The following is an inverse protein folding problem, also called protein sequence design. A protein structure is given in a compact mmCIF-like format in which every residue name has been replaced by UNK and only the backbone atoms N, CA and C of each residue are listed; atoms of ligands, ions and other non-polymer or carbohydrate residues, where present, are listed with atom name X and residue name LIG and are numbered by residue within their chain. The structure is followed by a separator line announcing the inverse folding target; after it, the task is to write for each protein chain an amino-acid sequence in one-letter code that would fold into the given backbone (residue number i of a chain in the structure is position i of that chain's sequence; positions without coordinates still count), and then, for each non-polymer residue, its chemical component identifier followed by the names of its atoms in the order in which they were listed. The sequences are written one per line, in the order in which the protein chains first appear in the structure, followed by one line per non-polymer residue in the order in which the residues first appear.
data_IF_852263680065
#
_entry.id   IF_852263680065
#
_cell.length_a   1.000
_cell.length_b   1.000
_cell.length_c   1.000
_cell.angle_alpha   90.00
_cell.angle_beta   90.00
_cell.angle_gamma   90.00
#
_symmetry.space_group_name_H-M   'P 1'
#
loop_
_entity.id
_entity.type
_entity.pdbx_description
1 polymer ?
#
# COMPACT_ATOMS: atom_id res chain seq x y z
N UNK A 1 11.08 -19.10 -3.71
CA UNK A 1 11.66 -18.32 -4.51
C UNK A 1 11.24 -17.40 -5.22
N UNK A 2 10.14 -17.58 -6.05
CA UNK A 2 9.19 -16.60 -7.38
C UNK A 2 8.66 -15.81 -6.30
N UNK A 3 8.20 -16.49 -4.39
CA UNK A 3 6.97 -15.87 -4.27
C UNK A 3 8.04 -14.91 -3.11
N UNK A 4 9.08 -15.07 -3.29
CA UNK A 4 9.99 -13.42 -1.91
C UNK A 4 10.19 -13.13 -3.42
N UNK A 5 10.33 -13.23 -4.29
CA UNK A 5 10.95 -12.21 -5.24
C UNK A 5 9.69 -11.05 -5.53
N UNK A 6 8.35 -11.69 -5.29
CA UNK A 6 7.13 -11.00 -6.02
C UNK A 6 6.48 -10.09 -4.38
N UNK A 7 6.92 -10.58 -3.15
CA UNK A 7 7.00 -9.66 -1.85
C UNK A 7 7.56 -8.59 -1.91
N UNK A 8 9.05 -8.86 -2.27
CA UNK A 8 9.94 -8.04 -1.96
C UNK A 8 10.14 -6.88 -2.88
N UNK A 9 9.49 -7.02 -4.52
CA UNK A 9 9.28 -6.10 -5.16
C UNK A 9 7.57 -5.56 -4.75
N UNK A 10 6.56 -5.93 -3.96
CA UNK A 10 5.91 -5.29 -3.48
C UNK A 10 5.94 -4.38 -2.30
N UNK A 11 7.68 -4.97 -1.49
CA UNK A 11 7.47 -4.07 -0.24
C UNK A 11 8.77 -3.03 -0.83
N UNK A 12 9.26 -2.88 -1.96
CA UNK A 12 9.61 -2.21 -2.85
C UNK A 12 8.94 -0.85 -3.14
N UNK A 13 8.46 -1.88 -4.04
CA UNK A 13 7.70 -0.58 -5.09
C UNK A 13 6.42 0.22 -4.17
N UNK A 14 5.89 -0.17 -3.14
CA UNK A 14 4.86 0.20 -2.12
C UNK A 14 5.01 0.75 -1.33
N UNK A 15 6.37 0.14 -0.52
CA UNK A 15 6.80 0.93 0.94
C UNK A 15 7.71 1.49 0.68
N UNK A 16 8.51 1.11 -0.73
CA UNK A 16 9.97 2.55 -0.55
C UNK A 16 9.69 3.49 -0.80
N UNK A 17 8.97 3.97 -1.77
CA UNK A 17 8.62 5.32 -2.42
C UNK A 17 7.93 6.35 -0.82
N UNK A 18 7.04 5.74 0.12
CA UNK A 18 6.00 6.04 0.96
C UNK A 18 7.11 5.88 2.45
N UNK A 19 7.81 5.48 2.66
CA UNK A 19 9.01 5.43 3.36
C UNK A 19 10.08 6.86 3.70
N UNK A 20 10.62 6.62 2.27
CA UNK A 20 11.72 7.89 1.81
C UNK A 20 10.18 9.06 1.71
N UNK A 21 9.51 9.27 1.27
CA UNK A 21 8.70 10.45 1.50
C UNK A 21 8.23 11.06 2.78
N UNK A 22 7.93 9.85 3.68
CA UNK A 22 7.49 10.62 5.04
C UNK A 22 9.21 11.00 5.89
N UNK A 23 10.20 10.15 5.64
CA UNK A 23 11.52 10.49 6.04
C UNK A 23 11.52 11.86 5.86
N UNK A 24 11.66 12.31 4.85
CA UNK A 24 12.36 13.29 4.08
C UNK A 24 11.07 14.56 4.28
N UNK A 25 10.40 13.94 4.49
CA UNK A 25 8.87 15.06 5.08
C UNK A 25 9.12 15.15 6.84
N UNK A 26 9.87 14.35 7.67
CA UNK A 26 10.22 14.16 8.77
C UNK A 26 11.61 15.12 8.94
N UNK A 27 12.22 14.87 8.13
CA UNK A 27 13.69 15.81 8.62
C UNK A 27 13.11 16.82 8.15
N UNK A 28 12.80 18.02 7.00
CA UNK A 28 12.30 18.99 6.38
C UNK A 28 11.43 19.69 6.75
N UNK A 29 9.94 18.91 8.06
CA UNK A 29 9.10 19.75 8.67
C UNK A 29 9.28 20.89 8.96
N UNK A 30 10.24 21.37 10.29
CA UNK A 30 10.34 22.69 10.50
C UNK A 30 11.05 23.44 9.91
N UNK A 31 11.52 23.27 8.63
CA UNK A 31 12.12 24.21 7.55
C UNK A 31 10.85 24.38 6.78
N UNK A 32 10.24 23.55 6.55
CA UNK A 32 8.75 23.66 5.77
C UNK A 32 8.22 24.49 6.29
N UNK A 33 7.22 23.87 7.47
CA UNK A 33 6.57 24.98 8.40
C UNK A 33 6.85 26.51 8.31
N UNK A 34 8.46 26.96 8.71
CA UNK A 34 9.23 27.95 8.93
C UNK A 34 9.01 28.89 7.44
N UNK A 35 9.45 28.12 6.42
CA UNK A 35 9.81 29.00 5.42
C UNK A 35 9.00 28.75 4.11
N UNK A 36 7.85 27.97 4.48
CA UNK A 36 6.83 27.54 3.20
C UNK A 36 4.98 28.41 3.79
N UNK A 37 4.95 27.40 4.80
CA UNK A 37 3.86 27.71 5.42
C UNK A 37 3.62 29.35 6.02
N UNK A 38 4.91 29.59 6.38
CA UNK A 38 5.01 30.56 7.53
C UNK A 38 4.31 30.95 8.80
N UNK A 39 4.30 29.76 9.46
CA UNK A 39 3.88 29.11 10.56
C UNK A 39 4.60 29.67 11.84
N UNK A 40 4.06 29.98 13.04
CA UNK A 40 5.19 29.33 14.01
C UNK A 40 5.52 27.90 14.19
N UNK A 41 6.81 27.51 13.87
CA UNK A 41 6.84 25.78 14.18
C UNK A 41 7.18 25.94 16.16
N UNK A 42 5.83 25.30 16.09
CA UNK A 42 5.59 24.55 17.27
C UNK A 42 6.17 23.07 16.81
N UNK A 43 5.54 22.27 18.10
CA UNK A 43 5.68 20.99 18.21
C UNK A 43 4.26 20.14 17.77
N UNK A 44 3.27 21.24 17.78
CA UNK A 44 2.10 21.36 17.17
C UNK A 44 1.97 21.45 15.79
N UNK A 45 2.26 22.19 15.42
CA UNK A 45 2.68 22.23 13.49
C UNK A 45 3.65 21.59 13.14
N UNK A 46 4.40 20.90 13.62
CA UNK A 46 4.91 20.03 12.95
C UNK A 46 4.80 18.48 12.68
N UNK A 47 3.88 18.36 14.02
CA UNK A 47 2.91 16.97 13.93
C UNK A 47 1.97 16.92 13.23
N UNK A 48 1.75 18.11 12.80
CA UNK A 48 0.09 18.24 11.36
C UNK A 48 0.48 18.12 10.58
N UNK A 49 1.77 18.73 10.18
CA UNK A 49 2.83 18.59 8.56
C UNK A 49 2.98 16.65 8.59
N UNK A 50 3.43 16.39 10.01
CA UNK A 50 3.96 15.15 9.67
C UNK A 50 2.95 14.17 9.38
N UNK A 51 1.87 13.90 10.06
CA UNK A 51 0.47 13.62 9.95
C UNK A 51 -0.32 13.74 8.25
N UNK A 52 -0.07 15.09 8.13
CA UNK A 52 -0.55 15.07 6.70
C UNK A 52 0.27 14.12 5.58
N UNK A 53 1.38 14.60 5.79
CA UNK A 53 2.55 13.41 4.80
C UNK A 53 2.33 11.87 5.31
N UNK A 54 1.68 11.13 6.21
CA UNK A 54 1.48 10.05 6.49
C UNK A 54 0.08 9.90 6.01
N UNK A 55 -1.19 10.27 5.96
CA UNK A 55 -2.10 10.41 5.22
C UNK A 55 -1.84 10.56 3.41
N UNK A 56 -1.24 11.13 2.90
CA UNK A 56 -0.38 10.96 1.57
C UNK A 56 0.28 10.04 1.29
N UNK A 57 0.94 9.57 2.11
CA UNK A 57 1.83 8.15 2.10
C UNK A 57 0.14 6.87 1.80
N UNK A 58 -0.60 6.72 2.48
CA UNK A 58 -1.75 5.98 3.02
C UNK A 58 -2.52 5.75 1.46
N UNK A 59 -2.86 7.11 0.74
CA UNK A 59 -3.35 7.50 -0.66
C UNK A 59 -2.34 6.70 -1.65
N UNK A 60 -0.90 6.86 -1.06
CA UNK A 60 -0.33 6.45 -2.03
C UNK A 60 -0.61 4.92 -2.15
N UNK A 61 -0.18 4.43 -1.00
CA UNK A 61 -0.41 2.78 -0.98
C UNK A 61 -1.72 2.35 -1.42
N UNK A 62 -2.55 3.37 -1.16
CA UNK A 62 -4.27 2.82 -1.50
C UNK A 62 -4.13 2.40 -3.10
N UNK A 63 -3.24 3.34 -3.86
CA UNK A 63 -3.13 2.66 -5.09
C UNK A 63 -2.12 1.70 -5.49
N UNK A 64 -0.98 1.82 -5.00
CA UNK A 64 -0.29 1.01 -5.57
C UNK A 64 -0.48 -0.24 -5.08
N UNK A 65 -0.97 -0.99 -4.17
CA UNK A 65 -1.16 -2.30 -3.52
C UNK A 65 -2.13 -2.97 -4.64
N UNK A 66 -3.56 -1.97 -4.75
CA UNK A 66 -4.29 -2.91 -5.99
C UNK A 66 -3.54 -3.52 -7.37
N UNK A 67 -2.73 -2.18 -8.08
CA UNK A 67 -1.29 -2.40 -9.22
C UNK A 67 -0.93 -3.89 -8.78
N UNK A 68 -0.22 -3.96 -7.59
CA UNK A 68 0.41 -5.01 -6.76
C UNK A 68 0.03 -5.87 -7.06
N UNK A 69 -0.91 -6.09 -6.29
CA UNK A 69 -1.93 -7.26 -6.31
C UNK A 69 -2.45 -8.54 -7.76
N UNK A 70 -3.13 -7.48 -8.44
CA UNK A 70 -3.27 -8.08 -9.98
C UNK A 70 -2.21 -8.41 -11.15
N UNK A 71 -0.83 -7.64 -10.41
CA UNK A 71 0.15 -7.67 -11.05
C UNK A 71 1.05 -9.45 -10.69
N UNK A 72 0.75 -9.52 -9.32
CA UNK A 72 1.87 -10.56 -8.75
C UNK A 72 0.79 -11.85 -8.79
N UNK A 73 -0.13 -11.75 -8.67
CA UNK A 73 -1.38 -12.74 -8.60
C UNK A 73 -1.77 -13.27 -10.00
N UNK A 74 -1.69 -12.47 -11.07
CA UNK A 74 -1.71 -13.10 -12.67
C UNK A 74 -0.47 -13.85 -12.77
N UNK A 75 0.48 -14.07 -12.19
CA UNK A 75 1.55 -14.45 -12.35
C UNK A 75 1.46 -16.14 -12.00
N UNK A 76 0.68 -16.64 -10.67
CA UNK A 76 0.71 -17.54 -9.80
C UNK A 76 -0.41 -18.61 -10.13
N UNK A 77 -0.18 -19.79 -9.74
CA UNK A 77 -1.20 -20.78 -9.70
C UNK A 77 -2.07 -20.64 -8.72
N UNK A 78 -3.00 -21.76 -8.48
CA UNK A 78 -4.20 -21.60 -7.14
C UNK A 78 -3.47 -21.42 -5.74
N UNK A 79 -2.93 -22.66 -5.85
CA UNK A 79 -1.96 -23.03 -4.17
C UNK A 79 -0.95 -21.94 -4.12
N UNK A 80 -0.20 -21.60 -5.06
CA UNK A 80 0.92 -20.26 -5.00
C UNK A 80 0.07 -19.18 -4.67
N UNK A 81 -1.03 -19.10 -4.77
CA UNK A 81 -1.32 -18.03 -4.85
C UNK A 81 -1.84 -17.16 -3.06
N UNK A 82 -2.20 -18.84 -2.98
CA UNK A 82 -2.59 -18.94 -0.73
C UNK A 82 -1.45 -18.61 -0.46
N UNK A 83 -0.17 -19.37 -1.15
CA UNK A 83 0.82 -18.72 -0.21
C UNK A 83 1.57 -17.71 -0.67
N UNK A 84 1.10 -16.81 -1.29
CA UNK A 84 1.59 -15.51 -1.58
C UNK A 84 0.72 -14.82 -0.64
N UNK A 85 -0.31 -15.21 -0.60
CA UNK A 85 -1.17 -14.56 0.24
C UNK A 85 -0.77 -14.32 1.70
N UNK A 86 -1.02 -15.07 2.07
CA UNK A 86 -0.55 -15.64 3.77
C UNK A 86 0.91 -14.87 3.58
N UNK A 87 2.36 -14.99 3.16
CA UNK A 87 3.28 -14.45 3.53
C UNK A 87 3.11 -12.73 3.07
N UNK A 88 2.37 -12.22 2.27
CA UNK A 88 1.93 -11.02 1.73
C UNK A 88 1.40 -10.39 3.58
N UNK A 89 0.58 -10.90 4.23
CA UNK A 89 0.06 -10.75 5.37
C UNK A 89 1.04 -10.65 6.46
N UNK A 90 1.92 -11.36 6.52
CA UNK A 90 2.79 -12.02 7.61
C UNK A 90 3.91 -10.26 7.21
N UNK A 91 4.23 -10.49 5.97
CA UNK A 91 5.08 -9.51 5.65
C UNK A 91 4.76 -7.59 5.77
N UNK A 92 3.18 -7.82 6.28
CA UNK A 92 2.71 -6.30 6.34
C UNK A 92 2.58 -5.84 5.15
N UNK A 93 2.49 -6.59 3.99
CA UNK A 93 2.62 -5.80 2.87
C UNK A 93 0.48 -5.64 2.52
N UNK A 94 0.05 -6.87 2.24
CA UNK A 94 -1.59 -6.72 2.46
C UNK A 94 -2.30 -6.92 4.31
N UNK A 95 -3.23 -6.40 4.26
CA UNK A 95 -4.64 -6.44 5.09
C UNK A 95 -4.87 -7.86 5.05
N UNK A 96 -5.28 -8.88 5.91
CA UNK A 96 -6.23 -9.89 5.49
C UNK A 96 -7.43 -9.77 5.19
N UNK A 97 -8.26 -10.42 4.26
CA UNK A 97 -9.30 -10.48 4.13
C UNK A 97 -10.47 -9.76 5.00
N UNK A 98 -11.54 -8.86 5.00
CA UNK A 98 -12.32 -8.93 5.59
C UNK A 98 -11.81 -7.38 6.47
N UNK A 99 -10.87 -7.11 6.73
CA UNK A 99 -10.20 -5.80 7.34
C UNK A 99 -10.90 -4.40 6.73
N UNK A 100 -11.21 -3.81 7.76
CA UNK A 100 -11.69 -2.64 7.44
C UNK A 100 -10.54 -1.53 6.39
N UNK A 101 -9.17 -1.75 6.74
CA UNK A 101 -8.54 -1.32 6.25
C UNK A 101 -8.46 -1.44 4.28
N UNK A 102 -8.90 -2.85 4.19
CA UNK A 102 -9.27 -3.26 2.70
C UNK A 102 -9.89 -2.20 2.12
N UNK A 103 -10.78 -1.62 2.63
CA UNK A 103 -11.99 -0.43 2.16
C UNK A 103 -11.21 0.82 1.97
N UNK A 104 -9.91 0.65 2.15
CA UNK A 104 -9.18 2.60 1.95
C UNK A 104 -8.50 1.93 0.21
N UNK A 105 -8.39 0.71 -0.15
CA UNK A 105 -7.71 0.65 -1.28
C UNK A 105 -8.71 1.21 -2.47
N UNK A 106 -7.99 2.15 -3.69
CA UNK A 106 -8.75 2.71 -4.51
C UNK A 106 -8.39 1.82 -5.89
N UNK A 107 -9.76 1.47 -6.56
CA UNK A 107 -10.14 0.61 -7.96
C UNK A 107 -9.79 1.42 -8.35
N UNK A 108 -9.58 1.82 -9.98
CA UNK A 108 -10.03 2.27 -10.97
C UNK A 108 -10.43 1.19 -11.39
N UNK A 109 -11.17 2.06 -12.83
CA UNK A 109 -11.89 1.35 -13.73
C UNK A 109 -11.17 0.06 -14.32
N UNK A 110 -9.76 1.00 -14.74
CA UNK A 110 -9.05 -0.32 -15.47
C UNK A 110 -8.03 -1.10 -14.96
N UNK A 111 -8.12 -1.24 -13.27
CA UNK A 111 -7.76 -1.77 -11.97
C UNK A 111 -8.87 -3.19 -11.86
N UNK A 112 -10.03 -2.79 -11.94
CA UNK A 112 -11.22 -3.84 -11.92
C UNK A 112 -10.97 -4.64 -13.03
N UNK A 113 -10.45 -3.88 -14.54
CA UNK A 113 -11.16 -4.97 -15.64
C UNK A 113 -9.70 -5.74 -15.09
N UNK A 114 -8.55 -5.56 -15.29
CA UNK A 114 -7.41 -6.34 -14.81
C UNK A 114 -7.54 -6.92 -13.83
N UNK A 115 -7.87 -6.96 -13.05
CA UNK A 115 -8.48 -8.24 -12.09
C UNK A 115 -9.34 -9.19 -11.84
N UNK A 116 -10.39 -8.35 -12.85
CA UNK A 116 -11.76 -9.61 -13.34
C UNK A 116 -10.88 -10.32 -14.80
N UNK A 117 -9.85 -10.66 -14.83
CA UNK A 117 -8.95 -11.38 -16.17
C UNK A 117 -8.19 -12.09 -15.20
N UNK A 118 -8.33 -12.18 -14.17
CA UNK A 118 -7.23 -13.18 -13.23
C UNK A 118 -8.52 -14.18 -12.94
N UNK A 119 -7.87 -15.62 -12.55
CA UNK A 119 -8.54 -17.02 -12.10
C UNK A 119 -9.35 -16.97 -11.23
N UNK A 120 -11.19 -16.71 -11.22
CA UNK A 120 -12.52 -16.35 -9.92
C UNK A 120 -11.36 -16.59 -8.67
N UNK A 121 -10.94 -18.53 -8.70
CA UNK A 121 -10.66 -19.09 -7.40
C UNK A 121 -9.68 -18.28 -7.14
N UNK A 122 -8.82 -17.26 -7.57
CA UNK A 122 -7.71 -16.44 -6.83
C UNK A 122 -8.61 -15.44 -6.27
N UNK A 123 -9.29 -15.07 -6.60
CA UNK A 123 -10.07 -13.78 -6.92
C UNK A 123 -10.86 -14.12 -4.96
N UNK A 124 -11.39 -15.23 -5.10
CA UNK A 124 -12.14 -15.58 -4.07
C UNK A 124 -11.56 -15.48 -3.10
N UNK A 125 -9.91 -15.68 -2.58
CA UNK A 125 -9.38 -15.44 -1.15
C UNK A 125 -9.42 -13.97 -0.95
N UNK A 126 -9.68 -12.97 -1.87
CA UNK A 126 -9.78 -11.85 -1.23
C UNK A 126 -11.56 -11.23 -0.93
N UNK A 127 -12.37 -11.93 -1.51
CA UNK A 127 -13.74 -11.82 -1.16
C UNK A 127 -13.89 -12.02 0.44
N UNK A 128 -14.63 -11.16 0.94
CA UNK A 128 -14.83 -11.83 2.69
C UNK A 128 -16.17 -13.20 2.43
N UNK A 129 -15.91 -14.04 3.37
CA UNK A 129 -16.67 -15.20 3.27
C UNK A 129 -17.70 -14.75 4.59
N UNK A 130 -19.39 -14.39 3.74
CA UNK A 130 -20.37 -14.55 4.58
C UNK A 130 -20.38 -15.99 6.09
#
# INVERSE_FOLDING_TARGET
MKLSKLINNGLITVYGPLVSFVVICGFTANWFVSNILKLENTDFTVAIVIFVAICIGWIWWSFKIVKWKYWAFSKLTIDESYELYIKAIESGLIWKTGSVFNKTEIWTEKDKDNWNKINPEIREIFEPKD
#
